data_IF_706256535119
#
_entry.id   IF_706256535119
#
_cell.length_a   1.000
_cell.length_b   1.000
_cell.length_c   1.000
_cell.angle_alpha   90.00
_cell.angle_beta   90.00
_cell.angle_gamma   90.00
#
_symmetry.space_group_name_H-M   'P 1'
#
loop_
_entity.id
_entity.type
_entity.pdbx_description
1 polymer ?
#
# COMPACT_ATOMS: atom_id res chain seq x y z
N UNK A 1 3.91 -13.83 20.37
CA UNK A 1 3.38 -14.89 19.17
C UNK A 1 4.19 -14.64 18.30
N UNK A 2 4.89 -15.93 17.88
CA UNK A 2 6.27 -16.45 17.23
C UNK A 2 5.59 -17.12 15.87
N UNK A 3 5.04 -16.33 15.02
CA UNK A 3 5.25 -16.64 13.87
C UNK A 3 5.55 -16.87 12.69
N UNK A 4 5.84 -17.65 11.44
CA UNK A 4 7.57 -17.59 10.72
C UNK A 4 6.96 -17.55 9.24
N UNK A 5 5.91 -16.73 8.82
CA UNK A 5 5.57 -16.49 6.99
C UNK A 5 5.45 -15.12 7.11
N UNK A 6 5.93 -14.93 5.97
CA UNK A 6 6.12 -13.54 5.90
C UNK A 6 5.74 -13.33 3.73
N UNK A 7 4.27 -12.34 3.79
CA UNK A 7 4.01 -11.86 2.70
C UNK A 7 5.05 -10.91 1.91
N UNK A 8 6.47 -11.24 1.73
CA UNK A 8 7.44 -10.94 1.27
C UNK A 8 8.32 -11.55 0.27
N UNK A 9 7.98 -11.25 -0.86
CA UNK A 9 9.03 -12.03 -2.02
C UNK A 9 10.18 -10.75 -2.42
N UNK A 10 11.09 -11.73 -3.18
CA UNK A 10 12.54 -11.21 -3.09
C UNK A 10 12.66 -11.43 -4.73
N UNK A 11 13.02 -10.13 -5.49
CA UNK A 11 13.07 -10.44 -6.87
C UNK A 11 14.62 -10.34 -7.12
N UNK A 12 15.02 -11.47 -7.24
CA UNK A 12 16.45 -12.21 -7.22
C UNK A 12 17.51 -11.10 -9.05
N UNK A 13 17.94 -10.40 -8.01
CA UNK A 13 18.64 -9.11 -9.06
C UNK A 13 20.15 -8.98 -7.75
N UNK A 14 21.17 -7.86 -8.56
CA UNK A 14 22.34 -7.34 -7.88
C UNK A 14 21.75 -5.98 -7.79
N UNK A 15 21.53 -4.67 -6.88
CA UNK A 15 20.95 -5.46 -5.70
C UNK A 15 19.80 -5.77 -5.94
N UNK A 16 19.05 -6.92 -4.73
CA UNK A 16 17.90 -7.50 -4.93
C UNK A 16 16.59 -6.51 -4.63
N UNK A 17 15.23 -6.63 -5.00
CA UNK A 17 14.29 -5.51 -5.13
C UNK A 17 13.75 -6.72 -4.22
N UNK A 18 12.52 -6.41 -3.60
CA UNK A 18 11.33 -6.82 -2.70
C UNK A 18 9.94 -6.20 -3.18
N UNK A 19 9.29 -7.29 -2.73
CA UNK A 19 7.67 -7.03 -3.06
C UNK A 19 7.20 -7.45 -1.65
N UNK A 20 6.48 -6.73 -0.96
CA UNK A 20 5.72 -6.69 0.45
C UNK A 20 3.99 -6.64 0.21
N UNK A 21 3.52 -7.46 0.61
CA UNK A 21 2.20 -7.48 0.42
C UNK A 21 1.40 -6.98 1.93
N UNK A 22 1.02 -5.84 1.56
CA UNK A 22 -0.03 -4.92 3.25
C UNK A 22 -1.38 -5.37 3.23
N UNK A 23 -1.63 -5.62 4.28
CA UNK A 23 -3.50 -5.07 4.61
C UNK A 23 -3.52 -3.93 4.93
N UNK A 24 -4.45 -3.69 4.85
CA UNK A 24 -5.43 -2.08 5.09
C UNK A 24 -5.53 -2.32 6.80
N UNK A 25 -4.51 -2.40 7.92
CA UNK A 25 -4.49 -2.98 9.48
C UNK A 25 -3.80 -1.35 9.84
N UNK A 26 -3.73 -1.77 11.31
CA UNK A 26 -3.06 -0.27 11.86
C UNK A 26 -1.44 -0.42 11.96
N UNK A 27 -0.45 0.19 11.67
CA UNK A 27 0.77 0.08 11.01
C UNK A 27 1.41 -0.29 12.72
N UNK A 28 0.97 0.45 14.00
CA UNK A 28 0.97 0.52 15.03
C UNK A 28 1.25 -0.87 15.61
N UNK A 29 0.17 -1.73 15.52
CA UNK A 29 -0.53 -3.34 15.66
C UNK A 29 -0.01 -4.20 15.32
N UNK A 30 1.10 -3.91 13.85
CA UNK A 30 1.58 -5.13 12.84
C UNK A 30 3.26 -4.74 12.57
N UNK A 31 3.56 -3.50 12.53
CA UNK A 31 4.26 -3.64 11.60
C UNK A 31 5.64 -3.62 12.99
N UNK A 32 5.64 -3.27 14.34
CA UNK A 32 6.37 -4.14 15.51
C UNK A 32 6.51 -5.58 15.27
N UNK A 33 5.71 -6.28 14.92
CA UNK A 33 5.32 -7.80 15.04
C UNK A 33 6.10 -8.33 13.74
N UNK A 34 6.14 -7.25 12.41
CA UNK A 34 6.70 -7.80 10.97
C UNK A 34 8.37 -8.29 11.35
N UNK A 35 8.66 -9.90 10.39
CA UNK A 35 9.80 -9.88 10.85
C UNK A 35 11.16 -9.49 10.80
N UNK A 36 12.31 -9.04 11.00
CA UNK A 36 14.13 -8.79 10.79
C UNK A 36 13.97 -8.97 9.08
N UNK A 37 13.58 -9.58 8.60
CA UNK A 37 13.87 -9.50 7.28
C UNK A 37 13.12 -8.68 6.14
N UNK A 38 12.10 -8.68 7.06
CA UNK A 38 10.94 -7.55 6.25
C UNK A 38 11.53 -6.24 6.39
N UNK A 39 11.40 -5.88 7.77
CA UNK A 39 12.28 -4.56 8.19
C UNK A 39 13.62 -3.90 8.07
N UNK A 40 14.38 -5.28 7.05
CA UNK A 40 15.67 -5.04 7.10
C UNK A 40 15.56 -4.79 4.97
N UNK A 41 14.50 -5.50 4.48
CA UNK A 41 14.27 -5.13 3.30
C UNK A 41 13.92 -3.51 2.44
N UNK A 42 12.87 -3.31 4.25
CA UNK A 42 12.66 -1.88 3.11
C UNK A 42 13.97 -1.08 3.90
N UNK A 43 14.42 -0.94 5.54
CA UNK A 43 15.58 -0.24 5.75
C UNK A 43 16.73 0.20 4.16
N UNK A 44 17.10 -1.36 3.97
CA UNK A 44 17.99 -1.33 2.95
C UNK A 44 17.74 -0.88 1.41
N UNK A 45 16.32 -0.86 1.05
CA UNK A 45 15.56 -0.44 -0.16
C UNK A 45 15.84 1.36 0.18
N UNK A 46 16.38 1.50 -1.46
CA UNK A 46 16.48 3.14 -2.09
C UNK A 46 15.60 3.77 -2.50
N UNK A 47 14.12 2.71 -3.24
CA UNK A 47 13.27 2.94 -3.57
C UNK A 47 12.32 2.29 -3.06
N UNK A 48 11.18 2.75 -2.80
CA UNK A 48 9.73 2.73 -2.10
C UNK A 48 8.82 2.63 -2.91
N UNK A 49 7.88 2.04 -3.35
CA UNK A 49 7.13 2.88 -4.37
C UNK A 49 5.86 1.40 -3.58
N UNK A 50 4.47 2.06 -3.42
CA UNK A 50 3.07 1.56 -3.09
C UNK A 50 1.93 1.68 -4.26
N UNK A 51 0.66 1.34 -3.74
CA UNK A 51 -0.20 1.46 -4.98
C UNK A 51 -0.28 2.74 -5.15
N UNK A 52 -0.79 3.33 -3.72
CA UNK A 52 -1.02 4.54 -3.63
C UNK A 52 0.11 6.02 -3.28
N UNK A 53 0.58 6.73 -3.56
CA UNK A 53 1.40 7.97 -2.98
C UNK A 53 1.54 9.24 -2.95
N UNK A 54 0.78 9.66 -1.51
CA UNK A 54 0.59 10.81 -0.84
C UNK A 54 1.89 11.61 -0.81
N UNK A 55 2.61 10.76 -0.65
CA UNK A 55 3.66 12.22 -0.44
C UNK A 55 4.37 12.92 -1.98
N UNK A 56 3.58 12.20 -2.86
CA UNK A 56 3.97 13.07 -4.17
C UNK A 56 2.72 14.12 -4.28
N UNK A 57 3.52 15.62 -4.46
CA UNK A 57 2.63 16.41 -4.61
C UNK A 57 1.34 16.41 -6.11
N UNK A 58 2.18 16.24 -6.92
CA UNK A 58 2.03 16.18 -8.27
C UNK A 58 0.58 14.93 -8.48
N UNK A 59 1.14 13.94 -8.15
CA UNK A 59 0.05 12.98 -7.95
C UNK A 59 -1.25 13.05 -7.34
N UNK A 60 -0.92 13.89 -6.27
CA UNK A 60 -2.08 14.11 -4.65
C UNK A 60 -3.31 15.43 -5.72
N UNK A 61 -2.46 16.14 -6.32
CA UNK A 61 -3.14 17.04 -7.04
C UNK A 61 -4.03 16.40 -8.50
N UNK A 62 -3.11 15.89 -8.95
CA UNK A 62 -4.12 15.44 -10.41
C UNK A 62 -5.53 14.21 -10.00
N UNK A 63 -4.75 13.67 -8.60
CA UNK A 63 -6.12 12.71 -7.93
C UNK A 63 -7.67 13.66 -7.12
N UNK A 64 -6.83 14.74 -6.41
CA UNK A 64 -8.05 15.46 -6.39
C UNK A 64 -8.51 16.42 -7.53
N UNK A 65 -7.97 16.97 -8.48
CA UNK A 65 -8.87 17.36 -9.47
C UNK A 65 -9.75 16.49 -10.18
N UNK A 66 -9.69 15.49 -10.25
CA UNK A 66 -9.98 14.23 -10.85
C UNK A 66 -11.32 13.89 -10.22
N UNK A 67 -11.13 13.76 -8.59
CA UNK A 67 -12.01 13.71 -7.75
C UNK A 67 -13.17 14.91 -7.50
N UNK A 68 -12.44 16.19 -7.93
CA UNK A 68 -13.28 17.69 -7.85
C UNK A 68 -14.50 17.56 -9.33
N UNK A 69 -13.28 17.10 -10.31
CA UNK A 69 -14.54 17.37 -11.40
C UNK A 69 -15.91 16.04 -11.78
N UNK A 70 -15.42 14.86 -10.89
CA UNK A 70 -16.60 13.93 -10.76
C UNK A 70 -17.60 14.17 -9.88
N UNK A 71 -17.39 14.70 -8.60
CA UNK A 71 -18.46 15.00 -7.47
C UNK A 71 -18.90 16.27 -7.58
N UNK A 72 -18.17 17.83 -7.90
CA UNK A 72 -18.92 19.18 -8.09
C UNK A 72 -18.50 19.55 -7.04
N UNK A 73 -18.21 18.66 -5.80
CA UNK A 73 -18.48 19.29 -4.08
C UNK A 73 -17.26 18.36 -3.21
N UNK A 74 -16.60 19.22 -3.20
CA UNK A 74 -15.30 19.35 -2.30
C UNK A 74 -16.08 19.58 -0.78
N UNK A 75 -16.48 19.62 0.24
CA UNK A 75 -16.63 20.13 1.61
C UNK A 75 -15.27 19.61 2.37
N UNK A 76 -14.55 20.56 2.54
CA UNK A 76 -13.98 20.03 3.88
C UNK A 76 -13.87 20.66 4.62
N UNK A 77 -13.96 18.79 5.68
CA UNK A 77 -14.54 18.95 7.05
C UNK A 77 -13.05 18.88 7.44
N UNK A 78 -13.27 20.01 8.89
CA UNK A 78 -11.66 19.86 9.52
C UNK A 78 -12.13 18.89 10.87
N UNK A 79 -12.70 18.10 11.24
CA UNK A 79 -12.96 17.25 12.38
C UNK A 79 -13.56 15.58 11.78
N UNK A 80 -12.21 14.91 11.85
CA UNK A 80 -12.58 13.65 11.86
C UNK A 80 -11.54 12.77 12.67
N UNK A 81 -11.91 12.04 13.58
CA UNK A 81 -10.65 11.53 14.32
C UNK A 81 -10.33 10.38 13.79
N UNK A 82 -8.58 10.37 13.77
CA UNK A 82 -8.29 9.32 12.75
C UNK A 82 -7.15 8.25 14.46
N UNK A 83 -7.13 6.92 14.20
CA UNK A 83 -5.96 6.36 14.49
C UNK A 83 -5.46 5.66 13.70
N UNK A 84 -3.84 5.85 13.65
CA UNK A 84 -2.85 5.37 13.07
C UNK A 84 -2.28 5.39 11.63
N UNK A 85 -1.73 5.18 11.10
CA UNK A 85 -1.74 5.53 9.22
C UNK A 85 -1.96 4.24 9.34
N UNK A 86 -2.47 3.47 8.23
CA UNK A 86 -2.60 2.00 7.48
C UNK A 86 -1.03 1.96 6.99
N UNK A 87 -0.94 0.95 6.90
CA UNK A 87 0.25 0.50 7.02
C UNK A 87 1.17 0.08 5.67
N UNK A 88 0.01 0.46 4.78
CA UNK A 88 0.48 0.79 3.17
C UNK A 88 0.74 2.14 3.30
N UNK A 89 0.21 3.05 3.43
CA UNK A 89 0.51 4.65 4.01
C UNK A 89 1.30 4.96 4.57
N UNK A 90 1.91 3.78 5.89
CA UNK A 90 2.77 4.58 7.01
C UNK A 90 4.22 3.93 6.05
N UNK A 91 4.49 3.06 5.39
CA UNK A 91 5.72 2.40 4.32
C UNK A 91 6.06 3.41 3.82
N UNK A 92 5.08 4.10 3.04
CA UNK A 92 5.45 5.11 1.84
C UNK A 92 6.42 6.72 2.22
N UNK A 93 5.18 6.69 3.61
CA UNK A 93 5.47 8.05 4.14
C UNK A 93 6.65 7.87 5.31
N UNK A 94 7.23 6.77 5.47
CA UNK A 94 8.50 6.57 6.55
C UNK A 94 9.35 6.67 5.16
N UNK A 95 9.21 6.11 4.33
CA UNK A 95 10.64 5.73 3.35
C UNK A 95 10.51 7.20 2.87
N UNK A 96 9.29 8.44 2.80
CA UNK A 96 9.75 9.69 2.74
C UNK A 96 10.21 10.78 3.59
N UNK A 97 10.50 10.70 4.71
CA UNK A 97 10.60 10.79 5.73
C UNK A 97 12.46 10.71 5.84
N UNK A 98 12.32 9.32 5.41
CA UNK A 98 14.17 8.61 5.46
C UNK A 98 14.67 8.79 4.20
N UNK A 99 14.25 10.28 3.57
CA UNK A 99 14.60 10.51 2.23
C UNK A 99 15.07 9.43 1.04
N UNK A 100 14.36 8.59 1.55
CA UNK A 100 14.05 7.34 -0.01
C UNK A 100 13.18 7.74 -1.15
N UNK A 101 13.39 7.54 -2.55
CA UNK A 101 12.36 8.01 -3.15
C UNK A 101 11.68 7.11 -3.18
N UNK A 102 10.26 7.89 -3.23
CA UNK A 102 9.18 7.38 -3.46
C UNK A 102 8.41 7.62 -4.69
N UNK A 103 6.99 6.78 -4.77
CA UNK A 103 6.30 6.41 -5.91
C UNK A 103 4.93 5.67 -6.17
N UNK A 104 4.14 5.94 -7.22
CA UNK A 104 2.92 5.11 -7.09
C UNK A 104 2.96 3.77 -8.27
N UNK A 105 2.46 2.89 -8.15
CA UNK A 105 2.17 1.76 -9.37
C UNK A 105 0.76 1.78 -9.78
N UNK A 106 0.21 3.08 -9.19
CA UNK A 106 -1.29 2.86 -9.69
C UNK A 106 -1.38 4.28 -10.50
N UNK A 107 -2.24 4.80 -11.06
CA UNK A 107 -2.48 6.09 -11.78
C UNK A 107 -3.71 7.04 -10.57
N UNK A 108 -4.01 8.41 -10.67
CA UNK A 108 -4.79 8.53 -9.52
C UNK A 108 -6.06 8.86 -10.33
N UNK A 109 -6.18 8.55 -11.71
CA UNK A 109 -7.20 8.37 -12.34
C UNK A 109 -8.45 7.21 -11.83
N UNK A 110 -7.49 5.71 -11.67
CA UNK A 110 -7.85 4.45 -11.05
C UNK A 110 -8.72 4.45 -10.03
N UNK A 111 -7.99 5.22 -9.03
CA UNK A 111 -8.01 5.50 -7.83
C UNK A 111 -9.90 6.43 -7.50
N UNK A 112 -9.15 7.54 -8.67
CA UNK A 112 -10.18 8.58 -8.39
C UNK A 112 -11.90 8.15 -8.74
N UNK A 113 -12.06 6.66 -9.86
CA UNK A 113 -12.99 6.02 -10.39
C UNK A 113 -13.89 5.21 -9.34
N UNK A 114 -12.76 4.75 -8.40
CA UNK A 114 -13.96 3.62 -7.55
C UNK A 114 -14.62 4.37 -6.65
N UNK A 115 -16.19 3.71 -6.21
CA UNK A 115 -16.86 4.14 -5.29
C UNK A 115 -16.94 4.53 -4.16
N UNK A 116 -15.91 3.18 -3.25
CA UNK A 116 -15.43 3.36 -2.05
C UNK A 116 -14.58 4.51 -1.69
N UNK A 117 -14.05 4.64 -2.69
CA UNK A 117 -13.18 6.07 -2.38
C UNK A 117 -13.99 7.62 -2.25
N UNK A 118 -14.71 7.65 -3.20
CA UNK A 118 -15.84 8.68 -2.97
C UNK A 118 -16.29 9.09 -1.88
N UNK A 119 -16.70 7.82 -1.36
CA UNK A 119 -17.56 7.98 -0.04
C UNK A 119 -16.51 8.33 1.05
N UNK A 120 -15.10 7.86 1.05
CA UNK A 120 -14.11 8.01 2.00
C UNK A 120 -13.42 8.75 1.88
N UNK A 121 -13.36 10.17 0.82
CA UNK A 121 -13.22 10.51 0.10
C UNK A 121 -12.81 11.95 1.49
N UNK A 122 -13.56 12.62 2.05
CA UNK A 122 -13.09 13.21 3.10
C UNK A 122 -12.36 12.74 4.49
N UNK A 123 -12.14 11.29 5.14
CA UNK A 123 -11.43 10.37 5.59
C UNK A 123 -10.06 10.69 5.29
N UNK A 124 -9.83 10.46 3.83
CA UNK A 124 -8.83 10.42 2.65
C UNK A 124 -7.91 12.08 2.74
N UNK A 125 -8.85 13.27 2.31
CA UNK A 125 -7.99 14.31 3.02
C UNK A 125 -7.60 14.66 3.79
N UNK A 126 -8.66 14.43 5.10
CA UNK A 126 -8.12 14.50 6.28
C UNK A 126 -6.78 13.88 6.89
N UNK A 127 -6.66 12.44 6.44
CA UNK A 127 -5.54 11.83 6.73
C UNK A 127 -4.46 12.50 5.51
N UNK A 128 -5.05 13.05 4.79
CA UNK A 128 -3.16 13.39 4.23
C UNK A 128 -2.88 14.87 4.75
N UNK A 129 -3.79 15.60 5.00
CA UNK A 129 -3.63 17.14 5.47
C UNK A 129 -3.10 16.73 6.48
N UNK A 130 -3.37 15.82 7.21
CA UNK A 130 -2.72 15.38 9.14
C UNK A 130 -1.77 14.75 8.68
N UNK A 131 -1.11 14.45 7.38
CA UNK A 131 0.36 13.76 7.45
C UNK A 131 1.00 14.60 6.63
N UNK A 132 0.58 15.32 5.88
CA UNK A 132 1.49 16.34 5.19
C UNK A 132 1.70 17.76 6.52
N UNK A 133 1.43 18.10 7.13
CA UNK A 133 1.04 18.59 8.56
C UNK A 133 2.11 17.99 9.54
N UNK A 134 2.30 16.62 9.53
CA UNK A 134 3.52 16.15 10.55
C UNK A 134 4.56 16.06 9.85
N UNK A 135 4.48 15.74 8.55
CA UNK A 135 5.59 16.22 7.46
C UNK A 135 6.37 17.37 7.77
N UNK A 136 5.48 18.65 7.97
CA UNK A 136 5.78 19.74 8.56
C UNK A 136 6.62 20.28 9.83
N UNK A 137 5.75 19.58 10.59
CA UNK A 137 5.48 19.81 12.17
C UNK A 137 6.43 18.79 12.91
N UNK A 138 6.39 18.16 12.42
CA UNK A 138 7.28 16.47 13.29
C UNK A 138 6.80 16.27 14.28
N UNK A 139 5.54 16.88 14.78
CA UNK A 139 4.99 16.16 16.19
C UNK A 139 3.66 16.23 15.83
N UNK A 140 3.32 14.80 17.17
CA UNK A 140 1.57 14.61 17.12
C UNK A 140 1.14 15.83 17.68
N UNK A 141 -0.06 16.16 17.70
CA UNK A 141 -0.39 16.97 18.58
C UNK A 141 -1.33 16.03 19.57
N UNK A 142 -1.30 15.43 20.80
CA UNK A 142 -1.77 14.62 21.73
C UNK A 142 -3.33 14.58 21.92
N UNK A 143 -4.17 15.04 21.24
CA UNK A 143 -5.52 15.03 21.27
C UNK A 143 -5.82 13.94 20.62
N UNK A 144 -5.91 13.00 21.59
CA UNK A 144 -6.91 11.49 22.04
C UNK A 144 -7.39 10.83 20.43
N UNK A 145 -6.50 10.80 19.94
CA UNK A 145 -6.40 9.83 18.79
C UNK A 145 -7.06 8.55 18.89
N UNK A 146 -8.59 8.58 18.94
CA UNK A 146 -9.40 7.36 19.32
C UNK A 146 -10.70 7.70 18.32
N UNK A 147 -10.78 6.53 17.33
CA UNK A 147 -11.92 6.60 16.85
C UNK A 147 -12.36 6.58 15.33
N UNK A 148 -10.95 5.82 14.74
CA UNK A 148 -11.04 5.10 13.39
C UNK A 148 -11.14 3.97 13.71
N UNK A 149 -12.35 2.90 14.44
CA UNK A 149 -12.38 1.97 14.06
C UNK A 149 -12.67 1.36 12.33
N UNK A 150 -11.94 1.26 11.58
CA UNK A 150 -11.95 -0.02 10.97
C UNK A 150 -12.42 -1.15 11.83
N UNK A 151 -13.50 -1.66 11.18
CA UNK A 151 -13.23 -2.95 12.04
C UNK A 151 -12.36 -3.85 11.75
N UNK A 152 -10.92 -3.52 11.86
CA UNK A 152 -9.62 -4.74 12.26
C UNK A 152 -9.67 -5.70 13.46
N UNK A 153 -10.86 -6.87 12.90
CA UNK A 153 -10.57 -7.82 14.06
C UNK A 153 -9.35 -8.64 14.58
N UNK A 154 -9.46 -8.62 15.86
CA UNK A 154 -8.38 -9.14 16.25
C UNK A 154 -7.95 -10.47 15.66
N UNK A 155 -8.88 -11.02 14.70
CA UNK A 155 -8.86 -12.34 13.86
C UNK A 155 -7.81 -11.63 12.52
N UNK A 156 -7.97 -10.59 11.87
CA UNK A 156 -7.93 -10.27 10.48
C UNK A 156 -6.60 -9.80 10.86
N UNK A 157 -5.97 -9.41 12.25
CA UNK A 157 -4.55 -8.98 12.61
C UNK A 157 -3.81 -10.24 13.08
N UNK A 158 -4.24 -11.46 13.12
CA UNK A 158 -3.36 -12.76 13.27
C UNK A 158 -3.70 -13.56 12.40
N UNK A 159 -4.42 -13.27 11.73
CA UNK A 159 -4.16 -14.23 9.96
C UNK A 159 -3.16 -12.93 8.73
N UNK A 160 -2.81 -11.85 9.34
CA UNK A 160 -1.75 -11.39 8.71
C UNK A 160 -0.26 -11.61 9.00
N UNK A 161 -0.05 -11.62 10.98
CA UNK A 161 0.91 -11.78 11.59
C UNK A 161 1.16 -13.21 11.50
N UNK A 162 0.37 -14.25 11.68
CA UNK A 162 0.88 -15.31 10.52
C UNK A 162 0.60 -16.23 10.16
N UNK A 163 -0.15 -14.99 8.56
CA UNK A 163 -0.28 -15.61 7.65
C UNK A 163 -0.80 -16.90 7.00
N UNK A 164 -2.43 -16.70 7.97
CA UNK A 164 -3.24 -17.76 7.48
C UNK A 164 -3.98 -17.24 6.55
N UNK A 165 -3.85 -16.08 5.70
CA UNK A 165 -4.13 -15.78 4.34
C UNK A 165 -2.98 -16.44 3.09
N UNK A 166 -4.26 -17.60 2.48
CA UNK A 166 -3.31 -17.93 1.47
C UNK A 166 -4.41 -17.85 -0.17
N UNK A 167 -3.46 -18.54 -0.71
CA UNK A 167 -4.99 -19.06 -2.09
C UNK A 167 -5.84 -19.35 -2.27
N UNK A 168 -6.14 -20.47 -1.64
CA UNK A 168 -7.81 -20.79 -0.89
C UNK A 168 -8.26 -19.54 -0.13
N UNK A 169 -8.31 -18.93 0.43
CA UNK A 169 -8.68 -17.78 0.85
C UNK A 169 -9.27 -16.96 -0.04
N UNK A 170 -8.20 -16.30 -0.86
CA UNK A 170 -8.58 -15.57 -2.02
C UNK A 170 -9.39 -16.22 -3.45
N UNK A 171 -9.07 -17.49 -3.50
CA UNK A 171 -9.75 -17.53 -4.45
C UNK A 171 -11.45 -17.74 -3.90
N UNK A 172 -11.75 -18.20 -2.87
CA UNK A 172 -12.69 -18.01 -2.35
C UNK A 172 -14.09 -16.82 -2.12
N UNK A 173 -12.74 -15.75 -1.89
CA UNK A 173 -13.61 -14.60 -2.17
C UNK A 173 -14.35 -14.15 -3.22
N UNK A 174 -15.79 -13.55 -2.64
CA UNK A 174 -17.17 -13.14 -3.52
C UNK A 174 -16.34 -12.24 -4.37
N UNK A 175 -16.37 -12.29 -5.57
CA UNK A 175 -15.50 -11.62 -6.82
C UNK A 175 -16.49 -10.15 -6.63
N UNK A 176 -17.63 -9.91 -6.01
CA UNK A 176 -18.48 -8.50 -5.79
C UNK A 176 -17.87 -7.47 -5.12
N UNK A 177 -16.95 -8.11 -3.79
CA UNK A 177 -15.78 -7.25 -3.16
C UNK A 177 -15.22 -5.85 -4.12
N UNK A 178 -15.83 -4.62 -3.68
CA UNK A 178 -15.31 -3.61 -4.58
C UNK A 178 -13.58 -3.12 -4.84
N UNK A 179 -13.30 -3.95 -3.83
CA UNK A 179 -11.46 -4.15 -3.73
C UNK A 179 -11.21 -4.92 -4.67
N UNK A 180 -11.64 -6.33 -4.87
CA UNK A 180 -11.09 -7.00 -5.61
C UNK A 180 -11.28 -6.90 -7.18
N UNK A 181 -12.68 -5.77 -7.29
CA UNK A 181 -13.21 -5.31 -8.76
C UNK A 181 -11.77 -4.93 -9.16
N UNK A 182 -11.89 -5.66 -10.94
CA UNK A 182 -10.92 -5.64 -11.82
C UNK A 182 -9.22 -6.07 -10.98
N UNK A 183 -9.33 -6.38 -10.14
CA UNK A 183 -8.21 -7.02 -9.42
C UNK A 183 -7.19 -7.68 -10.45
N UNK A 184 -7.23 -8.38 -11.96
CA UNK A 184 -6.50 -8.96 -12.88
C UNK A 184 -5.88 -7.49 -13.66
N UNK A 185 -7.04 -6.41 -13.89
CA UNK A 185 -6.13 -5.31 -14.62
C UNK A 185 -5.59 -4.49 -14.17
N UNK A 186 -5.37 -4.55 -12.63
CA UNK A 186 -5.01 -4.11 -11.83
C UNK A 186 -3.19 -4.46 -11.72
N UNK A 187 -3.28 -5.90 -11.54
CA UNK A 187 -2.13 -6.62 -11.18
C UNK A 187 -1.59 -6.64 -12.89
N UNK A 188 -2.05 -6.60 -13.78
CA UNK A 188 -1.13 -6.34 -15.22
C UNK A 188 -0.80 -4.42 -15.33
N UNK A 189 -1.11 -3.79 -14.64
CA UNK A 189 -0.53 -2.47 -14.50
C UNK A 189 0.36 -2.37 -13.63
N UNK A 190 0.32 -2.57 -12.91
CA UNK A 190 1.24 -2.89 -11.29
C UNK A 190 2.77 -3.50 -11.86
N UNK A 191 2.12 -4.73 -12.77
CA UNK A 191 3.35 -5.87 -12.70
C UNK A 191 3.95 -4.93 -13.94
N UNK A 192 3.56 -3.85 -15.13
CA UNK A 192 4.34 -3.66 -16.29
C UNK A 192 5.10 -2.09 -16.03
N UNK A 193 4.51 -1.58 -14.77
CA UNK A 193 4.92 -0.68 -13.96
C UNK A 193 6.27 -0.95 -13.21
N UNK A 194 6.19 -1.85 -12.42
CA UNK A 194 7.08 -2.60 -11.73
C UNK A 194 8.48 -3.13 -12.58
N UNK A 195 7.80 -3.86 -13.68
CA UNK A 195 8.93 -3.80 -14.87
C UNK A 195 9.56 -2.99 -15.45
N UNK A 196 9.19 -2.05 -15.79
CA UNK A 196 9.89 -0.73 -16.53
C UNK A 196 10.43 -0.12 -15.18
N UNK A 197 10.24 0.03 -14.09
CA UNK A 197 11.35 0.45 -12.84
C UNK A 197 12.49 0.36 -12.67
N UNK A 198 12.05 -1.43 -12.74
CA UNK A 198 13.46 -2.42 -12.51
C UNK A 198 14.10 -2.54 -13.87
N UNK A 199 13.55 -2.33 -14.91
CA UNK A 199 14.91 -1.67 -16.22
C UNK A 199 15.31 -0.60 -16.36
N UNK A 200 14.90 0.59 -15.92
CA UNK A 200 15.39 1.97 -15.60
C UNK A 200 16.73 1.70 -15.09
N UNK A 201 16.56 1.13 -13.72
CA UNK A 201 17.70 1.23 -13.25
C UNK A 201 18.12 -0.41 -12.43
N UNK A 202 18.83 -0.64 -12.83
CA UNK A 202 19.98 -2.30 -12.54
C UNK A 202 20.41 -2.07 -11.02
N UNK A 203 20.64 -0.28 -10.95
CA UNK A 203 21.43 -0.40 -9.37
C UNK A 203 20.70 0.14 -8.42
N UNK A 204 19.68 0.38 -8.53
CA UNK A 204 18.42 1.09 -7.21
C UNK A 204 17.69 -0.31 -6.52
N UNK A 205 17.50 -0.38 -5.36
CA UNK A 205 17.40 -1.45 -4.56
C UNK A 205 15.44 -0.95 -4.58
N UNK A 206 14.64 -1.58 -4.90
CA UNK A 206 13.19 -1.76 -4.36
C UNK A 206 12.55 -2.16 -3.62
N UNK A 207 11.70 -2.02 -3.14
CA UNK A 207 10.75 -2.00 -2.22
C UNK A 207 8.83 -1.94 -2.77
N UNK A 208 8.57 -2.99 -3.14
CA UNK A 208 7.01 -2.56 -3.12
C UNK A 208 5.81 -2.90 -2.56
N UNK A 209 5.29 -1.96 -1.69
CA UNK A 209 4.09 -2.36 -0.96
C UNK A 209 2.69 -2.55 -1.95
N UNK A 210 2.59 -3.89 -1.94
CA UNK A 210 1.17 -3.87 -2.65
C UNK A 210 0.35 -4.85 -1.51
N UNK A 211 -1.04 -4.25 -1.90
CA UNK A 211 -1.86 -5.65 -0.96
C UNK A 211 -1.88 -6.60 -1.46
N UNK A 212 -2.32 -7.73 -0.23
CA UNK A 212 -1.36 -8.95 -0.18
C UNK A 212 -2.33 -9.89 -1.12
N UNK A 213 -3.95 -9.48 -1.51
CA UNK A 213 -4.73 -10.03 -2.21
C UNK A 213 -4.01 -10.09 -3.93
N UNK A 214 -2.69 -9.56 -4.25
CA UNK A 214 -2.07 -9.12 -5.55
C UNK A 214 -1.10 -10.49 -5.55
N UNK A 215 -0.79 -10.92 -4.96
CA UNK A 215 0.38 -11.95 -4.68
C UNK A 215 -0.10 -13.36 -4.45
N UNK A 216 -1.27 -13.48 -4.41
CA UNK A 216 -2.06 -15.27 -4.22
C UNK A 216 -3.66 -15.12 -5.09
N UNK A 217 -3.70 -16.30 -4.95
CA UNK A 217 -5.10 -17.02 -5.83
C UNK A 217 -4.70 -17.87 -6.92
N UNK A 218 -5.22 -18.36 -7.50
CA UNK A 218 -4.98 -19.08 -8.96
C UNK A 218 -4.83 -18.98 -10.07
N UNK A 219 -5.41 -17.62 -10.13
CA UNK A 219 -5.53 -16.24 -11.26
C UNK A 219 -4.04 -15.85 -11.28
N UNK A 220 -3.83 -15.31 -12.56
CA UNK A 220 -3.00 -14.87 -13.06
C UNK A 220 -2.51 -13.23 -12.09
N UNK A 221 -1.91 -13.60 -11.24
CA UNK A 221 -1.29 -13.08 -10.19
C UNK A 221 -0.06 -12.16 -10.44
N UNK A 222 0.40 -10.47 -9.66
CA UNK A 222 1.31 -10.06 -9.55
C UNK A 222 2.65 -10.45 -9.99
N UNK A 223 2.53 -11.71 -8.82
CA UNK A 223 4.12 -12.12 -9.31
C UNK A 223 4.20 -13.44 -10.25
N UNK A 224 3.28 -13.49 -10.57
CA UNK A 224 3.27 -15.11 -11.72
C UNK A 224 3.30 -14.02 -13.07
N UNK A 225 2.66 -12.75 -13.20
CA UNK A 225 2.91 -12.01 -14.60
C UNK A 225 4.71 -11.63 -14.29
N UNK A 226 5.24 -10.91 -13.21
CA UNK A 226 6.92 -10.70 -12.91
C UNK A 226 7.67 -11.85 -13.53
N UNK A 227 7.03 -13.16 -13.18
CA UNK A 227 7.78 -14.38 -13.55
C UNK A 227 7.81 -14.32 -14.81
N UNK A 228 6.73 -14.35 -15.82
CA UNK A 228 6.18 -14.19 -17.02
C UNK A 228 7.65 -12.75 -17.58
N UNK A 229 7.89 -11.95 -16.97
CA UNK A 229 8.58 -10.95 -17.95
C UNK A 229 10.25 -11.12 -17.50
N UNK A 230 10.62 -12.93 -16.71
CA UNK A 230 11.71 -13.26 -16.40
C UNK A 230 12.58 -13.34 -15.65
N UNK A 231 11.74 -12.57 -14.64
CA UNK A 231 12.17 -12.41 -12.92
C UNK A 231 11.98 -13.79 -12.23
N UNK A 232 13.29 -14.33 -11.74
CA UNK A 232 13.46 -15.08 -10.42
C UNK A 232 12.75 -14.50 -9.20
N UNK A 233 12.00 -14.66 -9.30
CA UNK A 233 11.29 -14.47 -7.78
C UNK A 233 10.98 -15.51 -6.60
N UNK A 234 11.65 -15.77 -5.32
CA UNK A 234 11.32 -16.27 -4.04
C UNK A 234 10.78 -15.89 -2.80
#
# INVERSE_FOLDING_TARGET
MTCSCSYLWRIERSPPSYIFGTMHVSHERVWPYMSKEIRQAFSSSTHVYAEFNPTDDTYWDDFLQCIVNRTRRVERSTDYPIRGALLDMYLIMEAHRSNKTTGSLETPDYFCEKKGMLASLKTWMFIVDKIKNRMKTGTFENETLNNLEMNETEELRKIYICNEFDDEYIDNLPNSTEEFQDIEQRDENMSRRIHSLLKKSKKNRYFFAVGAGHMLGKREHLIVRLKKYGYKIT
#
